data_IF_294172331122
#
_entry.id   IF_294172331122
#
_cell.length_a   1.000
_cell.length_b   1.000
_cell.length_c   1.000
_cell.angle_alpha   90.00
_cell.angle_beta   90.00
_cell.angle_gamma   90.00
#
_symmetry.space_group_name_H-M   'P 1'
#
loop_
_entity.id
_entity.type
_entity.pdbx_description
1 polymer ?
#
# COMPACT_ATOMS: atom_id res chain seq x y z
N UNK A 1 20.30 -5.32 7.58
CA UNK A 1 18.81 -4.47 7.65
C UNK A 1 18.62 -3.74 8.90
N UNK A 2 17.86 -2.28 8.94
CA UNK A 2 17.76 -1.78 9.52
C UNK A 2 16.91 -1.46 10.75
N UNK A 3 17.47 -1.48 12.28
CA UNK A 3 15.97 -1.68 13.35
C UNK A 3 15.59 -0.65 13.45
N UNK A 4 13.96 -0.93 13.60
CA UNK A 4 12.84 0.27 13.57
C UNK A 4 12.98 1.15 14.49
N UNK A 5 13.19 2.50 14.12
CA UNK A 5 12.68 3.45 15.04
C UNK A 5 11.86 4.54 15.03
N UNK A 6 11.00 5.36 15.56
CA UNK A 6 11.01 6.47 14.80
C UNK A 6 11.43 7.64 15.02
N UNK A 7 10.82 8.63 13.88
CA UNK A 7 10.08 8.28 12.84
C UNK A 7 10.97 7.31 11.91
N UNK A 8 10.41 6.27 10.88
CA UNK A 8 11.53 5.90 9.56
C UNK A 8 11.98 6.79 9.06
N UNK A 9 13.38 6.18 8.80
CA UNK A 9 13.77 6.74 7.32
C UNK A 9 13.59 6.53 5.82
N UNK A 10 12.32 6.94 5.83
CA UNK A 10 11.80 7.02 4.04
C UNK A 10 11.29 8.09 3.52
N UNK A 11 11.03 7.54 2.51
CA UNK A 11 10.91 8.85 1.19
C UNK A 11 9.42 8.72 0.71
N UNK A 12 8.34 9.34 0.57
CA UNK A 12 6.96 9.20 -0.24
C UNK A 12 7.36 10.04 -1.46
N UNK A 13 7.09 9.67 -2.49
CA UNK A 13 7.11 10.21 -4.00
C UNK A 13 5.13 9.88 -4.26
N UNK A 14 5.03 11.20 -4.90
CA UNK A 14 3.95 11.21 -5.43
C UNK A 14 4.02 11.78 -6.48
N UNK A 15 2.82 10.80 -7.73
CA UNK A 15 2.55 11.12 -8.93
C UNK A 15 1.02 11.68 -9.52
N UNK A 16 0.33 12.51 -9.79
CA UNK A 16 -0.85 12.76 -9.75
C UNK A 16 -1.04 12.38 -11.44
N UNK A 17 -2.14 11.72 -11.31
CA UNK A 17 -2.90 11.74 -12.91
C UNK A 17 -4.24 12.25 -13.15
N UNK A 18 -4.33 12.59 -14.49
CA UNK A 18 -5.39 13.98 -14.83
C UNK A 18 -6.26 13.20 -16.13
N UNK A 19 -6.86 13.57 -16.16
CA UNK A 19 -8.10 13.16 -17.80
C UNK A 19 -8.67 11.71 -17.00
N UNK A 20 -8.48 11.01 -17.35
CA UNK A 20 -9.82 9.72 -17.31
C UNK A 20 -8.97 9.13 -15.78
N UNK A 21 -7.91 8.89 -15.55
CA UNK A 21 -7.72 9.13 -14.37
C UNK A 21 -7.79 9.83 -12.91
N UNK A 22 -8.49 10.96 -13.26
CA UNK A 22 -8.92 12.14 -12.20
C UNK A 22 -9.37 11.38 -10.83
N UNK A 23 -8.77 11.95 -9.66
CA UNK A 23 -8.97 11.00 -8.53
C UNK A 23 -7.82 9.89 -8.20
N UNK A 24 -7.17 9.32 -9.17
CA UNK A 24 -6.59 8.60 -8.50
C UNK A 24 -4.92 8.66 -9.28
N UNK A 25 -4.26 8.15 -7.90
CA UNK A 25 -2.56 8.34 -8.55
C UNK A 25 -1.94 7.51 -8.07
N UNK A 26 -0.38 7.80 -7.87
CA UNK A 26 0.72 6.88 -7.49
C UNK A 26 1.22 7.35 -6.20
N UNK A 27 0.75 7.45 -4.81
CA UNK A 27 1.97 7.95 -3.50
C UNK A 27 2.78 6.11 -3.24
N UNK A 28 3.97 6.37 -2.91
CA UNK A 28 4.45 5.19 -2.75
C UNK A 28 5.80 5.82 -1.91
N UNK A 29 6.56 4.61 -1.17
CA UNK A 29 7.91 5.13 -0.46
C UNK A 29 8.96 4.34 -0.77
N UNK A 30 9.75 5.26 -0.63
CA UNK A 30 11.26 4.36 -0.82
C UNK A 30 11.77 4.19 0.37
N UNK A 31 12.86 2.98 1.20
CA UNK A 31 13.35 3.02 2.03
C UNK A 31 13.18 2.01 2.81
N UNK A 32 12.02 1.16 3.03
CA UNK A 32 11.30 0.11 3.24
C UNK A 32 12.13 -1.15 3.10
N UNK A 33 12.73 -1.06 1.91
CA UNK A 33 13.65 -1.99 2.13
C UNK A 33 15.11 -2.34 3.03
N UNK A 34 15.28 -1.17 3.31
CA UNK A 34 16.37 -1.18 4.27
C UNK A 34 16.15 -1.55 5.51
N UNK A 35 14.53 -1.79 5.82
CA UNK A 35 13.81 -2.59 7.09
C UNK A 35 13.49 -4.22 7.36
N UNK A 36 14.03 -4.08 5.62
CA UNK A 36 13.23 -5.67 6.01
C UNK A 36 12.36 -6.21 4.91
N UNK A 37 11.29 -4.92 4.25
CA UNK A 37 9.88 -4.67 4.14
C UNK A 37 9.69 -4.55 2.41
N UNK A 38 8.40 -5.00 1.91
CA UNK A 38 8.07 -4.03 0.77
C UNK A 38 7.77 -3.05 0.72
N UNK A 39 8.11 -1.61 0.01
CA UNK A 39 7.41 -0.68 -0.08
C UNK A 39 6.37 -0.45 -0.65
N UNK A 40 5.08 0.54 0.02
CA UNK A 40 3.81 0.65 -0.20
C UNK A 40 3.33 1.29 -1.08
N UNK A 41 2.42 1.81 -1.71
CA UNK A 41 1.81 2.37 -2.52
C UNK A 41 0.16 2.50 -1.98
N UNK A 42 -0.21 4.11 -2.48
CA UNK A 42 -1.41 4.17 -2.62
C UNK A 42 -2.17 4.72 -4.34
N UNK A 43 -3.15 4.36 -4.45
CA UNK A 43 -4.20 4.53 -5.43
C UNK A 43 -4.90 5.95 -5.89
N UNK A 44 -4.93 6.50 -4.42
CA UNK A 44 -6.08 7.86 -4.56
C UNK A 44 -4.93 9.03 -5.00
N UNK A 45 -5.61 10.13 -5.16
CA UNK A 45 -5.15 10.98 -5.35
C UNK A 45 -5.57 12.06 -4.21
N UNK A 46 -5.15 12.09 -2.68
CA UNK A 46 -5.63 12.76 -1.44
C UNK A 46 -4.55 13.85 -1.48
N UNK A 47 -4.87 15.11 -0.49
CA UNK A 47 -3.60 16.12 -0.98
C UNK A 47 -2.57 15.36 -0.27
N UNK A 48 -1.45 16.35 0.13
CA UNK A 48 -0.48 15.48 0.39
C UNK A 48 0.10 15.83 1.67
N UNK A 49 -0.58 16.13 2.64
CA UNK A 49 -0.64 16.20 3.89
C UNK A 49 -1.10 14.49 4.62
N UNK A 50 -2.57 14.37 3.80
CA UNK A 50 -3.26 13.19 4.35
C UNK A 50 -2.52 12.08 3.70
N UNK A 51 -2.08 12.40 2.38
CA UNK A 51 -0.98 10.52 1.76
C UNK A 51 0.38 10.19 2.79
N UNK A 52 0.90 11.69 3.33
CA UNK A 52 2.21 10.92 3.49
C UNK A 52 1.67 10.18 5.16
N UNK A 53 0.57 11.13 6.00
CA UNK A 53 -0.21 10.69 7.06
C UNK A 53 -0.52 8.92 6.87
N UNK A 54 -0.99 8.75 6.07
CA UNK A 54 -1.66 7.75 5.71
C UNK A 54 0.15 6.65 5.37
N UNK A 55 0.82 6.76 4.16
CA UNK A 55 1.97 6.20 3.92
C UNK A 55 2.73 5.95 5.19
N UNK A 56 2.63 6.93 5.95
CA UNK A 56 3.58 6.63 7.26
C UNK A 56 3.17 6.25 8.48
N UNK A 57 1.59 6.09 8.61
CA UNK A 57 1.37 5.40 9.47
C UNK A 57 1.26 4.05 9.23
N UNK A 58 0.76 3.36 8.12
CA UNK A 58 0.66 2.09 7.50
C UNK A 58 2.37 1.78 7.75
N UNK A 59 3.22 2.63 7.57
CA UNK A 59 4.69 1.75 7.29
C UNK A 59 5.29 1.98 8.60
N UNK A 60 4.79 2.58 9.69
CA UNK A 60 5.60 2.13 11.03
C UNK A 60 4.24 0.98 11.44
N UNK A 61 3.19 1.11 11.28
CA UNK A 61 2.46 -0.28 11.45
C UNK A 61 3.26 -1.70 11.21
N UNK A 62 3.54 -1.35 10.23
CA UNK A 62 3.80 -2.80 9.14
C UNK A 62 5.50 -3.06 9.69
N UNK A 63 6.70 -2.03 10.04
CA UNK A 63 8.17 -2.34 10.43
C UNK A 63 7.81 -2.69 11.76
N UNK A 64 6.82 -1.66 12.57
CA UNK A 64 6.98 -2.04 13.85
C UNK A 64 7.09 -3.37 14.31
N UNK A 65 8.18 -4.28 15.32
CA UNK A 65 8.09 -5.67 15.87
C UNK A 65 7.17 -5.44 16.86
N UNK A 66 6.99 -5.13 17.89
CA UNK A 66 5.38 -4.99 18.44
C UNK A 66 4.22 -5.58 18.31
N UNK A 67 3.96 -4.64 16.75
CA UNK A 67 2.70 -4.55 16.04
C UNK A 67 2.39 -6.29 15.53
N UNK A 68 1.61 -6.67 15.90
CA UNK A 68 1.01 -8.41 15.11
C UNK A 68 0.61 -7.71 13.93
N UNK A 69 1.10 -7.14 12.97
CA UNK A 69 0.52 -7.04 11.76
C UNK A 69 0.48 -8.14 10.52
N UNK A 70 -1.08 -8.22 10.17
CA UNK A 70 -1.32 -9.40 8.94
C UNK A 70 -1.51 -8.81 7.64
N UNK A 71 -0.36 -8.89 6.85
CA UNK A 71 -1.09 -8.76 5.30
C UNK A 71 -2.06 -9.08 5.01
N UNK A 72 -2.50 -10.01 5.81
CA UNK A 72 -3.74 -10.78 4.93
C UNK A 72 -5.33 -10.26 5.68
N UNK A 73 -5.48 -9.38 6.03
CA UNK A 73 -6.37 -8.94 7.10
C UNK A 73 -6.75 -7.64 7.02
N UNK A 74 -7.82 -7.44 6.75
CA UNK A 74 -7.57 -5.68 6.70
C UNK A 74 -8.01 -5.03 8.44
N UNK A 75 -7.68 -3.63 8.55
CA UNK A 75 -7.21 -2.90 9.66
C UNK A 75 -7.84 -1.71 9.60
N UNK A 76 -8.50 -1.62 10.80
CA UNK A 76 -8.87 0.02 11.18
C UNK A 76 -7.95 0.82 12.31
N UNK A 77 -7.07 1.27 11.54
CA UNK A 77 -5.84 2.06 12.82
C UNK A 77 -6.77 3.22 12.40
N UNK A 78 -5.80 4.63 13.80
CA UNK A 78 -5.98 5.63 13.61
C UNK A 78 -4.98 6.07 13.26
N UNK A 79 -5.06 7.43 12.35
CA UNK A 79 -4.02 8.55 11.91
C UNK A 79 -3.68 9.16 13.21
N UNK A 80 -1.95 9.12 12.92
CA UNK A 80 -1.56 9.85 14.32
C UNK A 80 -1.70 11.15 14.21
N UNK A 81 -1.44 11.82 13.40
CA UNK A 81 -2.21 13.08 13.14
C UNK A 81 -3.01 13.88 13.56
N UNK A 82 -3.93 13.22 12.61
CA UNK A 82 -5.62 13.55 12.83
C UNK A 82 -6.74 13.47 13.58
N UNK A 83 -6.49 12.31 14.19
CA UNK A 83 -6.91 11.81 15.12
C UNK A 83 -8.05 11.26 14.07
N UNK A 84 -8.08 10.68 13.43
CA UNK A 84 -9.20 9.87 12.39
C UNK A 84 -8.81 8.71 12.44
N UNK A 85 -10.05 7.91 12.09
CA UNK A 85 -9.86 6.15 11.73
C UNK A 85 -9.75 6.37 10.53
N UNK A 86 -9.25 5.08 9.76
CA UNK A 86 -9.31 5.29 8.57
C UNK A 86 -9.20 3.24 8.41
N UNK A 87 -9.60 2.55 7.85
CA UNK A 87 -9.89 1.30 7.44
C UNK A 87 -8.54 0.94 5.92
N UNK A 88 -8.15 0.11 6.10
CA UNK A 88 -7.55 -0.91 4.93
C UNK A 88 -6.86 -2.12 4.91
N UNK A 89 -7.18 -3.01 3.41
CA UNK A 89 -5.85 -3.62 3.56
C UNK A 89 -5.01 -3.68 2.74
N UNK A 90 -4.33 -4.94 2.19
CA UNK A 90 -2.94 -4.97 1.36
C UNK A 90 -3.49 -5.55 0.15
N UNK A 91 -3.42 -5.24 -0.92
CA UNK A 91 -3.26 -5.67 -2.78
C UNK A 91 -1.90 -6.11 -3.31
N UNK A 92 -1.32 -7.02 -2.91
CA UNK A 92 0.04 -7.45 -3.65
C UNK A 92 -0.30 -6.70 -5.35
N UNK A 93 0.86 -5.91 -5.23
CA UNK A 93 1.36 -5.43 -6.78
C UNK A 93 2.32 -5.05 -7.12
N UNK A 94 2.81 -4.75 -8.42
CA UNK A 94 4.03 -4.31 -9.21
C UNK A 94 4.15 -2.66 -8.94
N UNK A 95 4.89 -1.90 -8.27
CA UNK A 95 4.56 -0.67 -8.76
C UNK A 95 5.54 -0.16 -9.17
N UNK A 96 6.13 0.10 -10.78
CA UNK A 96 7.03 0.11 -11.25
C UNK A 96 7.95 -0.75 -11.33
N UNK A 97 7.03 -1.43 -11.27
CA UNK A 97 7.70 -3.11 -12.07
C UNK A 97 8.40 -3.86 -10.50
N UNK A 98 8.62 -2.73 -9.62
CA UNK A 98 8.70 -3.59 -8.28
C UNK A 98 7.65 -3.94 -7.59
N UNK A 99 7.81 -5.29 -6.54
CA UNK A 99 7.00 -6.14 -5.98
C UNK A 99 6.73 -4.94 -4.41
N UNK A 100 5.16 -4.60 -4.30
CA UNK A 100 5.09 -3.53 -3.39
C UNK A 100 3.60 -4.05 -2.91
N UNK A 101 3.13 -3.86 -2.06
CA UNK A 101 2.11 -4.00 -1.40
C UNK A 101 0.96 -2.37 -1.47
N UNK A 102 -0.36 -2.65 -2.40
CA UNK A 102 -1.21 -1.57 -2.74
C UNK A 102 -2.72 -1.20 -0.92
N UNK A 103 -1.96 0.15 -1.20
CA UNK A 103 -2.83 0.35 0.42
C UNK A 103 -4.12 0.56 0.01
N UNK A 104 -5.25 -0.37 0.20
CA UNK A 104 -6.52 -0.56 -0.44
C UNK A 104 -7.62 0.28 0.37
N UNK A 105 -7.88 1.70 0.52
CA UNK A 105 -8.57 2.59 1.23
C UNK A 105 -10.24 1.96 1.23
N UNK A 106 -11.08 2.15 2.65
CA UNK A 106 -12.59 2.18 2.46
C UNK A 106 -12.87 3.44 2.59
N UNK A 107 -13.98 3.65 2.11
CA UNK A 107 -14.65 4.79 1.73
C UNK A 107 -15.03 5.69 3.33
N UNK A 108 -15.73 6.88 3.22
CA UNK A 108 -15.81 7.81 4.61
C UNK A 108 -16.98 6.70 5.00
N UNK A 109 -17.92 5.82 4.27
CA UNK A 109 -18.54 5.15 5.19
C UNK A 109 -18.56 3.69 5.32
N UNK A 110 -16.79 3.19 5.15
CA UNK A 110 -16.43 2.04 5.29
C UNK A 110 -16.88 0.73 4.33
N UNK A 111 -16.99 1.47 3.05
CA UNK A 111 -16.96 0.48 2.18
C UNK A 111 -15.96 -0.16 1.36
N UNK A 112 -15.48 -1.22 1.20
CA UNK A 112 -14.06 -0.96 0.33
C UNK A 112 -14.61 -1.38 -0.80
N UNK A 113 -13.57 -1.09 -2.30
CA UNK A 113 -14.00 -1.10 -3.62
C UNK A 113 -14.69 -2.33 -3.94
N UNK A 114 -14.52 -3.47 -3.31
CA UNK A 114 -15.64 -4.55 -3.42
C UNK A 114 -17.24 -4.80 -3.18
N UNK A 115 -17.10 -3.85 -2.18
CA UNK A 115 -18.81 -3.62 -1.08
C UNK A 115 -19.52 -2.79 -2.17
N UNK A 116 -20.63 -3.25 -2.03
CA UNK A 116 -21.77 -2.70 -2.60
C UNK A 116 -22.07 -0.83 -1.82
N UNK A 117 -22.13 0.09 -2.64
CA UNK A 117 -22.31 1.42 -2.25
C UNK A 117 -20.97 2.18 -2.01
N UNK A 118 -19.77 1.65 -2.77
CA UNK A 118 -18.32 2.09 -2.18
C UNK A 118 -18.16 3.54 -3.68
N UNK A 119 -18.09 4.49 -2.59
CA UNK A 119 -17.61 5.67 -3.42
C UNK A 119 -16.36 5.88 -4.03
N UNK A 120 -16.79 6.64 -5.39
CA UNK A 120 -15.38 7.27 -5.60
C UNK A 120 -14.69 8.25 -4.37
N UNK A 121 -13.15 8.45 -4.95
CA UNK A 121 -12.62 7.43 -5.97
C UNK A 121 -12.34 6.00 -5.28
N UNK A 122 -12.71 6.22 -4.00
CA UNK A 122 -12.52 4.57 -3.63
C UNK A 122 -12.61 3.51 -4.35
N UNK A 123 -13.89 3.22 -4.93
CA UNK A 123 -14.17 2.08 -6.07
C UNK A 123 -13.40 1.76 -6.94
N UNK A 124 -12.38 2.71 -7.62
CA UNK A 124 -11.74 2.48 -9.00
C UNK A 124 -10.52 2.30 -8.15
N UNK A 125 -9.87 2.16 -6.80
CA UNK A 125 -8.93 1.79 -6.72
C UNK A 125 -7.78 0.72 -7.13
N UNK A 126 -8.89 -0.58 -7.71
CA UNK A 126 -8.18 -1.81 -8.12
C UNK A 126 -8.25 -1.91 -9.29
N UNK A 127 -8.94 -0.96 -10.08
CA UNK A 127 -8.75 -0.65 -11.66
C UNK A 127 -7.72 -0.67 -11.94
N UNK A 128 -6.80 -0.93 -12.95
CA UNK A 128 -5.45 -1.01 -14.02
C UNK A 128 -4.92 0.83 -14.10
N UNK A 129 -3.77 1.10 -13.41
CA UNK A 129 -3.49 2.47 -13.08
C UNK A 129 -1.92 1.76 -14.17
N UNK A 130 -1.62 3.30 -14.98
CA UNK A 130 -0.65 3.01 -15.57
C UNK A 130 0.81 2.52 -15.12
N UNK A 131 0.94 2.83 -13.46
CA UNK A 131 2.42 1.95 -13.10
C UNK A 131 2.23 1.26 -11.96
N UNK A 132 0.76 0.44 -11.89
CA UNK A 132 0.70 -0.42 -11.28
C UNK A 132 0.07 -1.87 -11.30
N UNK A 133 0.62 -2.53 -11.91
CA UNK A 133 0.52 -4.00 -11.99
C UNK A 133 -0.49 -4.93 -11.03
N UNK A 134 -1.71 -5.30 -10.94
CA UNK A 134 -1.91 -6.33 -10.10
C UNK A 134 -1.63 -7.83 -10.12
N UNK A 135 -1.50 -8.67 -9.17
CA UNK A 135 -0.93 -9.65 -9.17
C UNK A 135 -2.39 -10.25 -8.88
N UNK A 136 -2.20 -11.62 -10.21
CA UNK A 136 -3.53 -12.13 -10.47
C UNK A 136 -4.40 -13.02 -9.44
N UNK A 137 -5.87 -12.87 -9.29
CA UNK A 137 -6.36 -13.79 -8.67
C UNK A 137 -6.70 -14.76 -8.78
N UNK A 138 -6.49 -15.94 -7.50
CA UNK A 138 -6.72 -17.37 -7.93
C UNK A 138 -7.93 -17.49 -7.54
N UNK A 139 -8.90 -18.15 -7.88
CA UNK A 139 -10.36 -18.42 -7.52
C UNK A 139 -11.00 -17.48 -6.74
N UNK A 140 -10.80 -15.96 -7.44
CA UNK A 140 -11.46 -14.84 -7.02
C UNK A 140 -10.60 -14.14 -5.79
N UNK A 141 -9.41 -14.71 -5.62
CA UNK A 141 -8.49 -14.13 -4.26
C UNK A 141 -7.17 -13.66 -4.61
N UNK A 142 -6.21 -13.54 -3.90
CA UNK A 142 -5.15 -12.95 -4.45
C UNK A 142 -3.98 -14.64 -4.06
N UNK A 143 -3.76 -14.03 -5.72
CA UNK A 143 -2.28 -15.17 -5.15
C UNK A 143 -1.06 -14.96 -4.42
N UNK A 144 -1.23 -15.10 -3.19
CA UNK A 144 -0.09 -14.91 -2.54
C UNK A 144 0.90 -15.80 -2.25
N UNK A 145 0.61 -16.73 -2.98
CA UNK A 145 1.75 -17.61 -3.59
C UNK A 145 2.60 -17.38 -4.18
N UNK A 146 2.33 -16.64 -5.68
CA UNK A 146 2.90 -16.18 -6.99
C UNK A 146 3.57 -14.80 -6.41
N UNK A 147 2.83 -13.99 -5.63
CA UNK A 147 3.40 -12.96 -4.98
C UNK A 147 4.81 -13.35 -4.28
N UNK A 148 4.63 -14.13 -2.86
CA UNK A 148 5.66 -14.49 -2.57
C UNK A 148 7.04 -14.84 -3.34
N UNK A 149 6.60 -15.95 -4.12
CA UNK A 149 7.56 -16.46 -5.14
C UNK A 149 8.21 -15.16 -5.78
N UNK A 150 7.57 -14.28 -6.21
CA UNK A 150 8.80 -12.99 -6.67
C UNK A 150 9.43 -12.46 -5.98
N UNK A 151 8.60 -12.16 -4.71
CA UNK A 151 9.16 -11.48 -3.48
C UNK A 151 10.59 -12.31 -2.99
N UNK A 152 10.51 -13.62 -3.04
CA UNK A 152 11.50 -13.90 -2.76
C UNK A 152 12.73 -13.96 -3.61
N UNK A 153 12.27 -14.33 -4.86
CA UNK A 153 13.25 -13.67 -6.16
C UNK A 153 13.95 -13.16 -5.60
N UNK A 154 13.21 -11.68 -5.50
CA UNK A 154 13.64 -10.18 -5.59
C UNK A 154 14.75 -9.91 -4.44
N UNK A 155 14.12 -10.98 -3.07
CA UNK A 155 15.53 -10.61 -2.11
C UNK A 155 16.54 -11.28 -2.06
N UNK A 156 16.47 -12.52 -3.10
CA UNK A 156 17.57 -13.46 -3.62
C UNK A 156 18.47 -12.56 -3.87
N UNK A 157 17.80 -11.76 -4.99
CA UNK A 157 18.77 -11.23 -6.07
C UNK A 157 19.49 -9.86 -5.31
N UNK A 158 18.60 -9.00 -4.68
CA UNK A 158 19.32 -7.79 -3.91
C UNK A 158 20.25 -8.18 -2.84
N UNK A 159 20.44 -9.40 -2.19
CA UNK A 159 21.02 -9.86 -0.92
C UNK A 159 22.25 -10.50 -1.93
N UNK A 160 21.98 -11.30 -3.25
CA UNK A 160 23.14 -11.75 -3.32
C UNK A 160 23.76 -11.14 -3.90
N UNK A 161 25.08 -11.18 -3.39
CA UNK A 161 26.51 -10.19 -4.21
C UNK A 161 27.26 -11.48 -4.63
#
# INVERSE_FOLDING_TARGET
MKEYTEPLDIICHKINYTGKNKGLGNAHTHGLEDYGKFNICLGIDLNNEDTENILNTVAELFCDPEEEFNVSLAHLVKDENDEDWFAFYFQPVFCFEEPSFLIVLADENGNFPEDKGCLEPYKSQLKNHHDIEFIPLKNGTVDFDAFTKRQQKMWDDYFEE
#
